data_IF_068570838345
#
_entry.id   IF_068570838345
#
_cell.length_a   1.000
_cell.length_b   1.000
_cell.length_c   1.000
_cell.angle_alpha   90.00
_cell.angle_beta   90.00
_cell.angle_gamma   90.00
#
_symmetry.space_group_name_H-M   'P 1'
#
loop_
_entity.id
_entity.type
_entity.pdbx_description
1 polymer ?
#
# COMPACT_ATOMS: atom_id res chain seq x y z
N UNK A 1 -9.73 -10.10 -4.33
CA UNK A 1 -9.61 -10.96 -3.02
C UNK A 1 -11.33 -10.73 -2.33
N UNK A 2 -12.36 -12.09 -2.94
CA UNK A 2 -13.36 -12.21 -1.92
C UNK A 2 -13.45 -11.68 -0.23
N UNK A 3 -12.91 -11.89 0.14
CA UNK A 3 -12.46 -10.79 1.75
C UNK A 3 -12.14 -9.91 2.59
N UNK A 4 -12.59 -9.32 3.27
CA UNK A 4 -12.07 -8.03 3.58
C UNK A 4 -10.55 -8.47 3.97
N UNK A 5 -9.58 -7.35 3.95
CA UNK A 5 -7.89 -6.60 3.77
C UNK A 5 -7.37 -7.28 5.17
N UNK A 6 -6.85 -7.85 5.67
CA UNK A 6 -6.09 -8.10 7.11
C UNK A 6 -5.26 -6.51 7.20
N UNK A 7 -5.34 -6.70 8.59
CA UNK A 7 -4.27 -5.53 8.81
C UNK A 7 -2.95 -5.79 8.55
N UNK A 8 -2.38 -6.88 8.73
CA UNK A 8 -0.98 -7.54 8.17
C UNK A 8 -0.54 -7.43 6.75
N UNK A 9 -1.74 -7.34 6.17
CA UNK A 9 -1.60 -6.83 4.40
C UNK A 9 -1.38 -6.09 4.50
N UNK A 10 -1.69 -4.35 4.80
CA UNK A 10 -1.23 -3.38 4.98
C UNK A 10 -0.65 -2.48 5.64
N UNK A 11 -0.12 -2.87 6.93
CA UNK A 11 1.22 -2.50 7.59
C UNK A 11 2.49 -2.40 6.68
N UNK A 12 2.85 -3.07 6.28
CA UNK A 12 3.90 -3.14 5.20
C UNK A 12 3.74 -1.70 4.73
N UNK A 13 2.73 -1.42 4.21
CA UNK A 13 2.83 0.06 3.23
C UNK A 13 3.13 1.10 4.15
N UNK A 14 3.18 1.32 5.50
CA UNK A 14 2.72 1.82 5.99
C UNK A 14 4.63 2.15 6.64
N UNK A 15 4.56 0.85 7.00
CA UNK A 15 6.51 0.92 7.29
C UNK A 15 7.38 1.00 6.46
N UNK A 16 6.66 0.95 4.58
CA UNK A 16 7.34 1.30 3.58
C UNK A 16 7.61 2.47 3.73
N UNK A 17 6.44 3.48 3.58
CA UNK A 17 6.49 4.97 3.78
C UNK A 17 7.42 5.74 4.54
N UNK A 18 7.17 4.84 6.05
CA UNK A 18 7.74 6.08 6.80
C UNK A 18 8.90 5.60 7.06
N UNK A 19 9.62 4.45 6.00
CA UNK A 19 11.35 4.18 6.14
C UNK A 19 11.94 4.91 4.96
N UNK A 20 12.53 6.03 5.76
CA UNK A 20 13.49 7.20 4.29
C UNK A 20 14.48 6.28 3.91
N UNK A 21 14.80 5.33 3.97
CA UNK A 21 15.85 4.62 3.10
C UNK A 21 15.16 4.01 2.07
N UNK A 22 13.91 3.60 2.04
CA UNK A 22 13.08 2.72 1.30
C UNK A 22 11.80 3.86 0.69
N UNK A 23 11.67 4.73 1.00
CA UNK A 23 10.94 5.80 0.35
C UNK A 23 10.97 7.20 0.06
N UNK A 24 12.45 7.88 0.51
CA UNK A 24 12.79 8.95 0.32
C UNK A 24 12.67 9.35 -1.13
N UNK A 25 12.34 8.77 -1.86
CA UNK A 25 11.55 9.62 -3.64
C UNK A 25 10.54 9.56 -4.28
N UNK A 26 9.81 8.77 -2.84
CA UNK A 26 8.23 8.59 -3.16
C UNK A 26 7.66 9.73 -2.43
N UNK A 27 7.04 10.57 -2.86
CA UNK A 27 6.04 11.65 -2.04
C UNK A 27 4.76 11.70 -3.13
N UNK A 28 4.17 12.44 -2.29
CA UNK A 28 2.64 12.82 -3.37
C UNK A 28 2.05 11.56 -3.87
N UNK A 29 2.20 10.30 -3.56
CA UNK A 29 1.36 9.24 -4.28
C UNK A 29 0.46 8.91 -3.74
N UNK A 30 -0.50 8.19 -4.15
CA UNK A 30 -1.80 7.54 -3.25
C UNK A 30 -1.66 5.89 -3.76
N UNK A 31 -1.09 5.36 -2.77
CA UNK A 31 -1.00 4.15 -2.92
C UNK A 31 -2.09 3.15 -2.33
N UNK A 32 -2.59 2.66 -3.58
CA UNK A 32 -3.75 1.52 -3.70
C UNK A 32 -3.87 0.08 -3.09
N UNK A 33 -4.36 -0.45 -2.40
CA UNK A 33 -4.35 -1.59 -1.70
C UNK A 33 -5.74 -2.38 -1.48
N UNK A 34 -5.95 -2.54 -2.93
CA UNK A 34 -7.40 -3.45 -3.78
C UNK A 34 -7.31 -4.86 -3.44
N UNK A 35 -6.36 -5.67 -2.83
CA UNK A 35 -6.07 -7.23 -2.55
C UNK A 35 -6.55 -7.89 -4.19
N UNK A 36 -5.83 -7.57 -5.03
CA UNK A 36 -5.74 -8.26 -6.24
C UNK A 36 -7.34 -7.66 -7.11
N UNK A 37 -7.67 -6.67 -6.54
CA UNK A 37 -8.62 -6.11 -7.96
C UNK A 37 -7.96 -4.98 -8.35
N UNK A 38 -8.45 -4.65 -9.95
CA UNK A 38 -7.61 -3.40 -10.27
C UNK A 38 -8.66 -3.11 -10.60
N UNK A 39 -9.58 -1.87 -10.06
CA UNK A 39 -10.55 -0.54 -10.88
C UNK A 39 -9.17 0.51 -11.90
N UNK A 40 -8.91 -0.15 -12.62
CA UNK A 40 -8.31 0.81 -13.69
C UNK A 40 -9.84 1.54 -14.07
N UNK A 41 -9.63 2.37 -14.65
CA UNK A 41 -11.02 2.89 -15.28
C UNK A 41 -11.14 1.66 -16.75
#
# INVERSE_FOLDING_TARGET
>A
MGRPGQPEEIAPTYVFLASNPESSFITGEIISLLGGDVTGG
#
